data_IF_573876611098
#
_entry.id   IF_573876611098
#
_cell.length_a   1.000
_cell.length_b   1.000
_cell.length_c   1.000
_cell.angle_alpha   90.00
_cell.angle_beta   90.00
_cell.angle_gamma   90.00
#
_symmetry.space_group_name_H-M   'P 1'
#
loop_
_entity.id
_entity.type
_entity.pdbx_description
1 polymer ?
#
# COMPACT_ATOMS: atom_id res chain seq x y z
N UNK A 1 -10.17 -8.21 8.19
CA UNK A 1 -9.51 -7.44 9.30
C UNK A 1 -9.05 -5.42 9.76
N UNK A 2 -10.23 -4.94 10.94
CA UNK A 2 -9.77 -3.41 10.89
C UNK A 2 -8.79 -3.87 11.45
N UNK A 3 -7.59 -2.77 11.47
CA UNK A 3 -6.47 -2.88 12.41
C UNK A 3 -6.65 -1.73 13.67
N UNK A 4 -6.96 -1.32 14.66
CA UNK A 4 -6.93 -0.87 15.57
C UNK A 4 -5.77 0.22 14.96
N UNK A 5 -6.22 1.79 14.35
CA UNK A 5 -5.50 2.46 13.69
C UNK A 5 -4.84 3.39 14.69
N UNK A 6 -5.45 3.54 15.65
CA UNK A 6 -5.00 4.63 16.51
C UNK A 6 -5.23 4.26 17.74
N UNK A 7 -4.04 4.09 19.14
CA UNK A 7 -3.93 3.82 20.46
C UNK A 7 -4.13 5.10 21.06
N UNK A 8 -4.76 5.08 22.31
CA UNK A 8 -4.62 6.38 23.08
C UNK A 8 -3.76 5.86 24.26
N UNK A 9 -2.32 6.43 24.24
CA UNK A 9 -1.30 6.21 25.44
C UNK A 9 -1.20 7.31 26.55
N UNK A 10 -0.90 7.11 28.02
CA UNK A 10 -1.03 6.01 27.95
C UNK A 10 -2.38 4.38 28.25
N UNK A 11 -2.20 3.02 27.89
CA UNK A 11 -3.56 2.26 28.16
C UNK A 11 -4.13 2.22 29.51
N UNK A 12 -2.64 2.25 30.49
CA UNK A 12 -2.74 1.88 32.06
C UNK A 12 -2.58 3.22 32.58
N UNK A 13 -3.73 3.80 33.54
CA UNK A 13 -4.01 4.93 34.45
C UNK A 13 -2.77 5.02 35.52
N UNK A 14 -3.59 3.50 36.53
CA UNK A 14 -3.35 3.67 37.87
C UNK A 14 -2.04 2.25 38.45
N UNK A 15 -1.60 1.47 37.03
CA UNK A 15 -1.18 0.42 37.03
C UNK A 15 0.32 0.49 37.68
N UNK A 16 0.92 1.04 38.31
CA UNK A 16 2.20 1.60 38.71
C UNK A 16 2.67 1.33 39.63
N UNK A 17 3.74 0.36 40.13
CA UNK A 17 4.11 -0.30 41.13
C UNK A 17 4.67 1.46 41.81
N UNK A 18 4.43 1.85 43.13
CA UNK A 18 4.90 2.98 43.68
C UNK A 18 6.11 2.26 45.02
N UNK A 19 6.95 3.41 45.12
CA UNK A 19 8.08 3.48 45.91
C UNK A 19 8.14 3.38 47.03
N UNK A 20 8.28 2.12 48.00
CA UNK A 20 8.05 2.05 48.95
C UNK A 20 8.71 3.00 50.22
N UNK A 21 8.96 4.54 49.63
CA UNK A 21 9.44 5.22 50.46
C UNK A 21 8.54 6.36 50.32
N UNK A 22 7.37 6.59 50.59
CA UNK A 22 6.17 6.93 49.94
C UNK A 22 5.59 7.14 51.06
N UNK A 23 5.42 8.35 52.23
CA UNK A 23 4.28 8.56 53.14
C UNK A 23 2.86 8.66 52.29
N UNK A 24 2.48 8.75 51.77
CA UNK A 24 1.14 9.28 51.14
C UNK A 24 0.78 8.51 49.86
N UNK A 25 0.67 7.44 50.19
CA UNK A 25 0.29 6.37 48.95
C UNK A 25 -0.77 6.96 47.52
N UNK A 26 -1.99 7.04 48.62
CA UNK A 26 -2.98 7.42 47.81
C UNK A 26 -3.10 8.55 47.73
N UNK A 27 -2.45 9.82 47.74
CA UNK A 27 -2.08 11.28 47.01
C UNK A 27 -1.27 10.68 45.75
N UNK A 28 -0.04 10.01 46.07
CA UNK A 28 0.80 9.87 45.04
C UNK A 28 0.06 9.18 43.58
N UNK A 29 -0.96 7.99 43.90
CA UNK A 29 -1.65 6.86 43.04
C UNK A 29 -2.29 8.54 42.29
N UNK A 30 -3.38 9.15 43.40
CA UNK A 30 -4.04 9.94 42.55
C UNK A 30 -3.55 11.21 41.57
N UNK A 31 -2.19 11.76 41.90
CA UNK A 31 -1.60 12.45 41.01
C UNK A 31 -1.14 11.86 39.84
N UNK A 32 -0.67 10.90 39.94
CA UNK A 32 -0.20 9.79 38.61
C UNK A 32 -1.05 9.52 37.74
N UNK A 33 -2.30 9.15 38.60
CA UNK A 33 -3.33 9.16 37.54
C UNK A 33 -3.73 10.10 37.00
N UNK A 34 -3.88 11.74 37.78
CA UNK A 34 -4.35 12.58 36.71
C UNK A 34 -3.05 13.06 35.29
N UNK A 35 -2.14 13.15 36.27
CA UNK A 35 -1.21 13.09 35.13
C UNK A 35 -0.85 12.32 33.94
N UNK A 36 -1.38 11.22 33.67
CA UNK A 36 -1.56 10.21 32.90
C UNK A 36 -2.92 10.25 32.32
N UNK A 37 -4.12 10.63 32.90
CA UNK A 37 -5.77 11.48 32.52
C UNK A 37 -4.95 12.28 31.58
N UNK A 38 -4.18 13.50 31.54
CA UNK A 38 -3.83 14.76 31.16
C UNK A 38 -3.30 13.82 29.94
N UNK A 39 -2.21 12.92 29.72
CA UNK A 39 -1.45 12.37 28.91
C UNK A 39 -2.00 11.77 27.72
N UNK A 40 -3.64 10.72 28.17
CA UNK A 40 -4.35 10.20 27.46
C UNK A 40 -5.24 11.31 26.94
N UNK A 41 -5.97 12.45 27.43
CA UNK A 41 -6.21 13.96 26.49
C UNK A 41 -5.56 14.21 25.51
N UNK A 42 -4.50 14.25 25.59
CA UNK A 42 -2.95 14.91 24.69
C UNK A 42 -2.98 13.80 23.43
N UNK A 43 -3.23 12.27 24.13
CA UNK A 43 -3.00 11.47 22.76
C UNK A 43 -4.45 11.41 21.83
N UNK A 44 -5.43 12.07 22.36
CA UNK A 44 -7.18 11.75 21.95
C UNK A 44 -6.91 13.06 21.42
N UNK A 45 -6.33 14.38 21.59
CA UNK A 45 -6.48 15.20 20.78
C UNK A 45 -5.64 15.28 19.13
N UNK A 46 -4.56 14.53 19.38
CA UNK A 46 -3.99 14.16 17.86
C UNK A 46 -4.73 13.08 17.27
N UNK A 47 -5.17 12.50 17.89
CA UNK A 47 -5.68 11.79 17.10
C UNK A 47 -7.40 12.29 16.70
N UNK A 48 -7.78 12.88 17.14
CA UNK A 48 -8.96 13.96 16.49
C UNK A 48 -8.03 14.73 15.60
N UNK A 49 -7.02 15.35 15.41
CA UNK A 49 -6.31 16.45 14.54
C UNK A 49 -6.45 15.21 13.00
N UNK A 50 -5.43 14.06 13.33
CA UNK A 50 -5.58 13.15 12.15
C UNK A 50 -6.81 13.02 11.58
N UNK A 51 -7.81 12.80 12.26
CA UNK A 51 -8.97 12.01 11.48
C UNK A 51 -9.29 13.68 10.67
N UNK A 52 -9.85 14.70 11.39
CA UNK A 52 -10.25 16.02 10.92
C UNK A 52 -9.54 16.41 9.45
N UNK A 53 -7.91 16.03 9.83
CA UNK A 53 -6.76 16.20 8.89
C UNK A 53 -6.93 15.54 7.65
N UNK A 54 -7.19 14.27 7.54
CA UNK A 54 -7.65 13.26 6.35
C UNK A 54 -8.99 13.98 6.21
N UNK A 55 -10.26 14.05 6.66
CA UNK A 55 -11.01 14.52 6.44
C UNK A 55 -10.97 15.83 5.39
N UNK A 56 -10.47 17.24 6.05
CA UNK A 56 -10.44 18.22 5.61
C UNK A 56 -9.16 17.83 3.91
N UNK A 57 -8.78 17.19 3.97
CA UNK A 57 -7.58 16.71 2.69
C UNK A 57 -8.95 16.31 1.56
N UNK A 58 -9.35 15.07 1.91
CA UNK A 58 -10.40 14.41 1.29
C UNK A 58 -11.86 15.50 0.72
N UNK A 59 -12.08 16.94 1.71
CA UNK A 59 -13.16 17.70 1.20
C UNK A 59 -12.87 18.56 0.40
N UNK A 60 -11.59 18.71 0.56
CA UNK A 60 -10.30 20.05 -0.29
C UNK A 60 -10.16 19.68 -1.84
N UNK A 61 -10.46 17.94 -1.71
CA UNK A 61 -10.10 18.00 -3.17
C UNK A 61 -11.32 17.81 -4.12
N UNK A 62 -12.66 17.18 -3.01
CA UNK A 62 -14.20 17.46 -3.52
C UNK A 62 -14.31 18.51 -3.93
N UNK A 63 -14.27 19.39 -3.16
CA UNK A 63 -14.81 21.33 -3.47
C UNK A 63 -13.66 21.78 -4.79
N UNK A 64 -12.65 21.36 -5.36
CA UNK A 64 -12.12 21.67 -6.05
C UNK A 64 -12.58 20.97 -7.66
N UNK A 65 -13.06 19.99 -7.66
CA UNK A 65 -14.38 18.78 -8.22
C UNK A 65 -15.20 19.42 -8.54
N UNK A 66 -15.68 19.99 -7.33
CA UNK A 66 -17.43 20.68 -7.70
C UNK A 66 -17.39 21.38 -8.53
N UNK A 67 -16.44 22.82 -8.08
CA UNK A 67 -15.95 23.78 -8.72
C UNK A 67 -16.04 23.66 -9.79
N UNK A 68 -14.83 23.55 -10.39
CA UNK A 68 -14.69 22.51 -11.61
C UNK A 68 -15.66 21.66 -12.58
N UNK A 69 -16.59 21.24 -11.93
CA UNK A 69 -17.44 20.69 -12.38
C UNK A 69 -18.71 21.72 -12.79
N UNK A 70 -18.85 22.64 -11.61
CA UNK A 70 -20.27 24.11 -12.10
C UNK A 70 -19.89 24.62 -12.69
N UNK A 71 -18.17 25.28 -12.75
CA UNK A 71 -18.37 26.04 -14.36
C UNK A 71 -18.43 25.05 -15.48
N UNK A 72 -18.05 24.04 -16.22
CA UNK A 72 -18.57 23.18 -17.04
C UNK A 72 -20.06 23.38 -17.26
N UNK A 73 -20.47 23.05 -16.38
CA UNK A 73 -22.20 22.86 -16.35
C UNK A 73 -22.96 24.62 -17.00
N UNK A 74 -22.14 25.44 -16.34
CA UNK A 74 -22.80 26.73 -16.48
C UNK A 74 -21.94 27.20 -18.17
N UNK A 75 -20.96 26.92 -18.37
CA UNK A 75 -20.77 26.89 -19.67
C UNK A 75 -21.87 25.77 -20.74
N UNK A 76 -22.13 24.79 -20.35
CA UNK A 76 -22.70 23.55 -21.07
C UNK A 76 -24.51 24.34 -21.45
N UNK A 77 -24.99 24.94 -20.43
CA UNK A 77 -25.73 25.47 -19.97
C UNK A 77 -26.19 26.57 -21.12
N UNK A 78 -25.22 27.36 -20.92
CA UNK A 78 -25.12 28.84 -22.33
C UNK A 78 -25.47 27.80 -23.85
N UNK A 79 -24.37 26.89 -23.49
CA UNK A 79 -23.78 26.48 -25.38
C UNK A 79 -25.04 25.95 -25.49
N UNK A 80 -26.16 25.22 -24.88
CA UNK A 80 -27.48 24.16 -25.03
C UNK A 80 -28.41 25.17 -25.42
N UNK A 81 -28.63 26.39 -24.48
CA UNK A 81 -29.36 27.24 -24.66
C UNK A 81 -29.78 27.85 -25.88
N UNK A 82 -28.26 28.51 -26.60
CA UNK A 82 -28.32 28.83 -27.98
C UNK A 82 -28.07 28.01 -29.07
N UNK A 83 -28.54 26.59 -28.86
CA UNK A 83 -28.34 25.23 -29.92
C UNK A 83 -30.05 26.16 -31.15
N UNK A 84 -30.14 25.78 -31.98
CA UNK A 84 -31.16 26.53 -33.06
C UNK A 84 -31.42 25.04 -33.61
N UNK A 85 -32.15 24.19 -33.18
CA UNK A 85 -32.29 23.39 -34.36
C UNK A 85 -32.45 23.13 -35.67
N UNK A 86 -32.83 24.25 -36.40
CA UNK A 86 -33.21 24.61 -37.64
C UNK A 86 -31.82 25.10 -38.28
N UNK A 87 -31.33 25.58 -37.40
CA UNK A 87 -29.58 25.88 -38.83
C UNK A 87 -28.77 24.12 -38.13
N UNK A 88 -29.21 23.74 -37.32
CA UNK A 88 -28.06 21.95 -37.24
C UNK A 88 -28.45 21.06 -38.44
N UNK A 89 -26.91 21.17 -39.42
CA UNK A 89 -26.89 20.13 -40.06
C UNK A 89 -26.22 18.48 -39.97
N UNK A 90 -26.75 17.66 -40.00
CA UNK A 90 -26.29 16.43 -39.42
C UNK A 90 -24.92 15.84 -40.38
N UNK A 91 -23.69 16.21 -40.23
CA UNK A 91 -23.07 15.73 -40.85
C UNK A 91 -22.50 14.08 -40.99
N UNK A 92 -22.50 13.28 -41.83
CA UNK A 92 -22.54 12.01 -42.06
C UNK A 92 -20.78 12.07 -41.98
N UNK A 93 -19.93 12.71 -41.84
CA UNK A 93 -18.57 13.13 -42.30
C UNK A 93 -17.99 12.59 -40.97
N UNK A 94 -18.59 13.15 -39.82
CA UNK A 94 -18.35 13.04 -38.74
C UNK A 94 -17.97 11.49 -38.63
N UNK A 95 -19.41 10.72 -38.81
CA UNK A 95 -18.68 9.35 -38.65
C UNK A 95 -17.58 8.26 -39.31
N UNK A 96 -17.14 8.57 -40.11
CA UNK A 96 -15.56 8.22 -40.49
C UNK A 96 -14.57 9.05 -39.95
N UNK A 97 -14.68 10.23 -39.87
CA UNK A 97 -13.51 11.39 -39.41
C UNK A 97 -13.45 11.68 -38.24
N UNK A 98 -14.49 11.53 -37.44
CA UNK A 98 -14.19 11.69 -36.03
C UNK A 98 -14.31 10.52 -35.03
N UNK A 99 -13.15 10.11 -34.18
CA UNK A 99 -13.44 9.43 -33.11
C UNK A 99 -14.62 9.26 -32.27
N UNK A 100 -15.25 8.02 -31.99
CA UNK A 100 -16.33 8.03 -30.87
C UNK A 100 -16.21 8.18 -29.62
N UNK A 101 -17.00 9.14 -29.11
CA UNK A 101 -16.70 9.12 -27.56
C UNK A 101 -16.44 8.20 -27.15
N UNK A 102 -15.49 8.39 -25.81
CA UNK A 102 -15.26 7.48 -25.15
C UNK A 102 -15.63 8.08 -23.66
N UNK A 103 -16.42 7.31 -23.10
CA UNK A 103 -15.77 7.63 -21.10
C UNK A 103 -14.62 7.12 -20.94
N UNK A 104 -14.25 7.33 -19.31
CA UNK A 104 -13.13 7.18 -19.02
C UNK A 104 -13.71 5.84 -18.51
N UNK A 105 -12.92 4.96 -17.92
CA UNK A 105 -12.84 3.19 -17.58
C UNK A 105 -12.24 3.05 -16.35
N UNK A 106 -11.06 4.62 -15.95
CA UNK A 106 -10.32 4.26 -15.07
C UNK A 106 -10.78 2.68 -13.70
N UNK A 107 -9.85 2.03 -13.31
CA UNK A 107 -10.24 1.29 -12.42
C UNK A 107 -8.75 0.92 -11.44
N UNK A 108 -9.49 1.56 -10.05
CA UNK A 108 -8.48 1.02 -9.17
C UNK A 108 -7.87 -0.26 -9.00
N UNK A 109 -6.72 -0.20 -8.73
CA UNK A 109 -5.73 -1.41 -8.60
C UNK A 109 -4.79 -1.15 -7.45
N UNK A 110 -4.40 -2.28 -7.35
CA UNK A 110 -3.04 -2.14 -5.98
C UNK A 110 -3.34 -1.47 -4.87
N UNK A 111 -4.74 -1.14 -3.95
CA UNK A 111 -5.08 -0.61 -2.93
C UNK A 111 -4.59 -0.46 -1.92
N UNK A 112 -3.57 -1.79 -1.81
CA UNK A 112 -2.57 -1.80 -0.62
C UNK A 112 -0.90 -2.11 -0.68
N UNK A 113 -0.65 -1.17 -0.97
CA UNK A 113 0.81 -0.44 -1.27
C UNK A 113 1.12 0.09 -0.19
N UNK A 114 2.80 0.34 0.15
CA UNK A 114 3.37 1.40 1.05
C UNK A 114 3.06 2.61 1.35
N UNK A 115 2.95 3.06 -0.18
CA UNK A 115 2.50 4.49 -0.28
C UNK A 115 0.71 4.60 0.13
N UNK A 116 -0.16 3.88 0.31
CA UNK A 116 -1.06 3.57 0.60
C UNK A 116 -1.73 3.84 1.70
N UNK A 117 -0.41 3.57 2.49
CA UNK A 117 -0.58 3.09 3.70
C UNK A 117 -0.86 4.27 4.49
N UNK A 118 -1.90 4.16 5.76
CA UNK A 118 -2.35 4.96 6.69
C UNK A 118 -1.42 5.62 7.41
N UNK A 119 -0.82 6.93 7.18
CA UNK A 119 0.12 7.50 8.45
C UNK A 119 0.16 6.81 9.92
N UNK A 120 -1.03 6.68 10.88
CA UNK A 120 -1.27 5.53 12.28
C UNK A 120 -0.85 4.39 12.12
N UNK A 121 -0.97 3.54 10.86
CA UNK A 121 -0.56 2.57 10.82
C UNK A 121 0.97 2.43 10.55
N UNK A 122 1.87 3.42 9.73
CA UNK A 122 2.80 3.58 9.27
C UNK A 122 3.57 4.07 10.74
N UNK A 123 3.25 4.96 11.48
CA UNK A 123 4.06 5.28 13.25
C UNK A 123 3.95 3.97 14.10
N UNK A 124 2.85 2.75 13.56
CA UNK A 124 3.28 1.71 14.36
C UNK A 124 4.27 0.46 13.55
N UNK A 125 3.70 0.52 12.51
CA UNK A 125 4.88 0.01 11.79
C UNK A 125 6.16 0.55 11.68
N UNK A 126 6.61 1.67 12.33
CA UNK A 126 8.31 2.08 12.57
C UNK A 126 8.68 1.61 13.69
N UNK A 127 7.42 1.22 14.91
CA UNK A 127 7.99 0.64 16.36
C UNK A 127 8.21 -0.69 16.37
N UNK A 128 7.19 -1.57 15.06
CA UNK A 128 8.29 -3.14 15.19
C UNK A 128 9.61 -3.21 14.75
N UNK A 129 10.11 -4.24 14.98
CA UNK A 129 11.59 -4.99 15.20
C UNK A 129 12.07 -5.23 13.61
N UNK A 130 12.69 -4.28 13.11
CA UNK A 130 13.01 -4.18 11.64
C UNK A 130 13.67 -6.09 11.83
N UNK A 131 13.63 -6.24 10.22
CA UNK A 131 14.34 -7.51 9.81
C UNK A 131 15.90 -7.29 9.84
N UNK A 132 16.55 -8.72 10.19
CA UNK A 132 17.94 -8.72 10.34
C UNK A 132 18.60 -7.95 8.70
N UNK A 133 19.53 -6.95 9.21
CA UNK A 133 20.25 -6.48 7.93
C UNK A 133 21.04 -7.19 7.11
N UNK A 134 20.54 -8.41 6.56
CA UNK A 134 20.82 -9.32 5.39
C UNK A 134 21.47 -8.83 4.39
N UNK A 135 20.85 -7.88 3.97
CA UNK A 135 21.58 -6.56 2.57
C UNK A 135 22.53 -6.67 2.79
N UNK A 136 23.40 -6.04 3.49
CA UNK A 136 24.96 -6.35 3.49
C UNK A 136 25.56 -7.47 3.71
N UNK A 137 24.99 -8.58 3.57
CA UNK A 137 25.49 -9.72 2.66
C UNK A 137 25.62 -10.17 1.73
N UNK A 138 24.24 -9.41 1.06
CA UNK A 138 24.15 -9.47 -0.54
C UNK A 138 25.48 -9.79 -1.79
N UNK A 139 25.93 -8.87 -1.49
CA UNK A 139 27.63 -8.65 -2.08
C UNK A 139 28.39 -9.84 -2.14
N UNK A 140 28.38 -10.71 -0.67
CA UNK A 140 28.89 -12.26 -0.98
C UNK A 140 28.08 -12.94 -1.26
N UNK A 141 27.13 -12.81 -1.67
CA UNK A 141 25.97 -14.33 -2.28
C UNK A 141 26.71 -14.02 -4.38
N UNK A 142 27.03 -15.89 -4.56
CA UNK A 142 27.06 -16.04 -5.31
C UNK A 142 25.99 -16.00 -6.75
N UNK A 143 25.19 -15.14 -6.90
CA UNK A 143 24.42 -14.63 -7.89
C UNK A 143 24.81 -14.61 -9.31
N UNK A 144 25.33 -15.43 -10.11
CA UNK A 144 25.91 -15.10 -11.39
C UNK A 144 25.72 -13.74 -12.32
N UNK A 145 26.91 -12.94 -11.87
CA UNK A 145 26.73 -11.74 -13.09
C UNK A 145 28.05 -11.27 -13.21
N UNK A 146 28.47 -12.76 -13.81
CA UNK A 146 29.78 -12.72 -14.36
C UNK A 146 29.24 -12.48 -16.10
N UNK A 147 28.72 -11.39 -16.90
CA UNK A 147 29.21 -11.01 -18.18
C UNK A 147 28.79 -9.57 -18.07
N UNK A 148 29.83 -8.91 -18.64
CA UNK A 148 30.35 -7.85 -18.60
C UNK A 148 29.32 -6.29 -18.89
N UNK A 149 30.52 -5.33 -18.59
CA UNK A 149 29.78 -4.12 -18.57
C UNK A 149 29.50 -3.79 -19.50
N UNK A 150 27.86 -3.63 -20.42
CA UNK A 150 26.98 -2.52 -21.14
C UNK A 150 25.95 -2.45 -21.11
N UNK A 151 24.85 -1.89 -20.97
CA UNK A 151 23.35 -1.43 -21.40
C UNK A 151 22.77 -1.13 -20.45
N UNK A 152 22.14 -0.40 -20.02
CA UNK A 152 20.28 0.38 -19.65
C UNK A 152 20.03 -0.57 -18.61
N UNK A 153 19.40 0.88 -18.03
CA UNK A 153 18.19 0.92 -17.49
C UNK A 153 16.83 0.06 -17.86
N UNK A 154 17.04 -0.90 -16.65
CA UNK A 154 16.22 -1.89 -16.68
C UNK A 154 16.15 -2.38 -15.40
N UNK A 155 14.83 -2.38 -14.86
CA UNK A 155 14.42 -2.99 -13.14
C UNK A 155 15.39 -4.02 -12.79
N UNK A 156 15.72 -3.58 -11.23
CA UNK A 156 16.48 -3.89 -10.26
C UNK A 156 16.00 -5.03 -9.97
N UNK A 157 16.46 -6.17 -10.88
CA UNK A 157 15.88 -8.15 -10.17
C UNK A 157 16.85 -9.15 -9.84
N UNK A 158 17.85 -7.92 -9.21
CA UNK A 158 19.13 -8.79 -8.08
C UNK A 158 17.76 -9.37 -7.11
N UNK A 159 18.50 -10.92 -6.29
CA UNK A 159 17.84 -11.17 -5.31
C UNK A 159 18.36 -10.69 -4.41
N UNK A 160 17.88 -9.92 -3.81
CA UNK A 160 18.62 -9.16 -2.51
C UNK A 160 18.44 -10.19 -1.19
N UNK A 161 19.33 -10.30 -0.66
CA UNK A 161 19.76 -11.31 0.38
C UNK A 161 18.54 -11.47 1.77
N UNK A 162 17.25 -10.20 1.76
CA UNK A 162 16.68 -10.27 2.64
C UNK A 162 15.43 -10.92 1.82
N UNK A 163 15.69 -11.75 0.54
CA UNK A 163 14.45 -12.80 0.08
C UNK A 163 14.46 -13.77 0.68
N UNK A 164 15.71 -14.31 0.96
CA UNK A 164 15.62 -16.22 1.74
C UNK A 164 15.50 -16.08 3.04
N UNK A 165 15.27 -15.24 3.99
CA UNK A 165 14.90 -15.29 4.84
C UNK A 165 12.81 -14.96 4.70
N UNK A 166 12.33 -15.82 5.47
CA UNK A 166 10.69 -16.07 5.53
C UNK A 166 9.85 -15.03 5.66
N UNK A 167 10.64 -14.08 5.49
CA UNK A 167 10.04 -12.39 4.92
C UNK A 167 9.67 -12.76 3.08
N UNK A 168 8.41 -13.42 2.89
CA UNK A 168 8.01 -13.74 1.90
C UNK A 168 7.02 -12.49 1.41
N UNK A 169 7.91 -11.83 0.69
CA UNK A 169 7.23 -10.20 0.45
C UNK A 169 6.19 -10.48 -0.48
N UNK A 170 5.06 -9.56 -0.30
CA UNK A 170 3.71 -9.76 -1.10
C UNK A 170 3.96 -10.01 -2.15
N UNK A 171 5.30 -9.50 -3.19
CA UNK A 171 5.72 -10.11 -4.08
C UNK A 171 5.48 -11.53 -4.80
N UNK A 172 5.92 -12.02 -3.55
CA UNK A 172 6.27 -13.81 -4.25
C UNK A 172 4.51 -14.16 -3.89
N UNK A 173 3.89 -13.79 -3.13
CA UNK A 173 2.51 -14.68 -3.04
C UNK A 173 1.71 -14.08 -4.57
N UNK A 174 2.15 -12.51 -5.17
CA UNK A 174 1.72 -11.94 -6.54
C UNK A 174 2.09 -13.44 -7.46
N UNK A 175 3.40 -13.11 -6.87
CA UNK A 175 4.27 -14.39 -8.23
C UNK A 175 3.75 -15.75 -8.47
N UNK A 176 3.48 -16.45 -7.14
CA UNK A 176 2.77 -17.84 -7.14
C UNK A 176 1.44 -17.83 -7.88
N UNK A 177 0.72 -16.89 -7.45
CA UNK A 177 -0.65 -16.64 -8.08
C UNK A 177 -0.86 -16.82 -9.50
N UNK A 178 -0.39 -15.42 -10.12
CA UNK A 178 -0.10 -15.63 -11.46
C UNK A 178 1.00 -16.66 -11.95
N UNK A 179 1.67 -17.10 -12.04
CA UNK A 179 1.98 -18.71 -12.44
C UNK A 179 1.17 -19.54 -12.36
N UNK A 180 0.83 -19.96 -11.22
CA UNK A 180 -0.99 -20.73 -11.04
C UNK A 180 -2.31 -20.36 -12.01
N UNK A 181 -2.47 -19.53 -12.24
CA UNK A 181 -2.96 -19.01 -12.90
C UNK A 181 -2.83 -19.16 -14.61
N UNK A 182 -1.46 -18.72 -14.90
CA UNK A 182 -0.56 -19.65 -16.52
C UNK A 182 -0.63 -20.42 -16.54
N UNK A 183 -0.44 -21.41 -15.49
CA UNK A 183 -0.27 -23.12 -15.25
C UNK A 183 -1.98 -23.47 -16.07
N UNK A 184 -2.97 -22.85 -15.07
CA UNK A 184 -4.16 -23.32 -15.55
C UNK A 184 -4.71 -23.24 -16.57
N UNK A 185 -4.25 -21.72 -17.34
CA UNK A 185 -4.71 -20.88 -18.75
C UNK A 185 -4.23 -21.72 -19.90
N UNK A 186 -3.73 -22.86 -19.72
CA UNK A 186 -2.39 -23.32 -20.73
C UNK A 186 -2.99 -24.87 -21.18
N UNK A 187 -3.48 -24.75 -22.48
CA UNK A 187 -3.61 -26.43 -23.46
C UNK A 187 -2.81 -27.69 -22.93
N UNK A 188 -3.85 -28.81 -22.35
CA UNK A 188 -3.25 -29.86 -22.47
C UNK A 188 -1.99 -30.42 -22.51
N UNK A 189 -2.14 -30.18 -24.56
CA UNK A 189 -0.96 -30.27 -24.94
C UNK A 189 0.86 -29.69 -24.84
N UNK A 190 0.47 -28.69 -23.76
CA UNK A 190 1.94 -27.85 -23.51
C UNK A 190 2.60 -28.13 -21.95
N UNK A 191 1.84 -28.88 -21.55
CA UNK A 191 1.97 -29.28 -19.97
C UNK A 191 3.28 -30.14 -19.65
N UNK A 192 3.57 -31.27 -20.89
CA UNK A 192 4.85 -31.94 -21.00
C UNK A 192 6.25 -31.77 -21.18
N UNK A 193 5.95 -30.45 -21.79
CA UNK A 193 7.95 -29.59 -22.34
C UNK A 193 7.95 -28.98 -21.49
N UNK A 194 7.10 -28.45 -20.67
CA UNK A 194 7.69 -27.44 -19.64
C UNK A 194 8.16 -27.62 -17.63
N UNK A 195 7.64 -28.68 -17.58
CA UNK A 195 7.57 -29.18 -16.31
C UNK A 195 8.41 -29.87 -15.58
N UNK A 196 9.54 -30.46 -16.59
CA UNK A 196 10.19 -31.20 -16.04
C UNK A 196 11.64 -30.43 -15.85
N UNK A 197 12.24 -29.07 -16.20
CA UNK A 197 13.12 -28.05 -16.50
C UNK A 197 12.95 -27.11 -15.37
N UNK A 198 11.96 -26.60 -14.62
CA UNK A 198 11.84 -25.51 -13.93
C UNK A 198 11.08 -26.15 -12.16
N UNK A 199 10.52 -27.06 -12.02
CA UNK A 199 10.26 -27.38 -10.49
C UNK A 199 11.21 -28.42 -10.19
N UNK A 200 12.38 -29.29 -10.95
CA UNK A 200 13.21 -29.33 -10.39
C UNK A 200 14.69 -28.65 -9.94
N UNK A 201 14.28 -27.63 -10.40
CA UNK A 201 15.88 -26.47 -9.86
C UNK A 201 15.32 -25.20 -8.42
N UNK A 202 14.18 -25.40 -8.25
CA UNK A 202 13.55 -25.04 -7.23
C UNK A 202 12.99 -25.48 -6.07
N UNK A 203 12.65 -26.79 -5.96
CA UNK A 203 12.43 -27.57 -4.69
C UNK A 203 13.49 -28.28 -4.47
N UNK A 204 14.76 -28.64 -5.23
CA UNK A 204 16.11 -29.41 -4.68
C UNK A 204 16.47 -29.02 -3.60
N UNK A 205 16.54 -27.81 -3.62
CA UNK A 205 17.49 -26.83 -2.67
C UNK A 205 17.03 -26.53 -1.28
N UNK A 206 16.11 -27.43 -0.97
CA UNK A 206 15.68 -27.00 0.18
C UNK A 206 15.17 -28.68 0.83
N UNK A 207 15.58 -29.59 0.62
CA UNK A 207 16.18 -31.15 1.25
C UNK A 207 17.30 -31.61 1.22
N UNK A 208 18.14 -30.58 1.15
CA UNK A 208 19.48 -31.53 0.84
C UNK A 208 20.52 -30.97 1.96
N UNK A 209 20.09 -30.88 3.27
CA UNK A 209 21.13 -30.38 4.09
C UNK A 209 20.59 -30.77 6.17
N UNK A 210 20.50 -32.23 5.90
CA UNK A 210 19.98 -32.87 6.76
C UNK A 210 21.20 -34.76 6.62
N UNK A 211 22.70 -34.06 7.18
CA UNK A 211 23.63 -35.28 7.21
C UNK A 211 24.93 -34.69 7.12
N UNK A 212 25.27 -34.41 8.05
CA UNK A 212 26.44 -34.65 9.24
C UNK A 212 26.62 -33.72 10.04
#
# INVERSE_FOLDING_TARGET
MPLVTRNIEPRHVCRQVLPSTIRSELECVTNISLANIIRQLGSLSKYAEDVFGELFVQAGAFAIRVNSLGERVDRLQVKVTQLDPKEEEVSLQAITQKKAFHSNLTQDQQLFCRPSLPLPVQETYLTCNPPPPLNNLSQYRYTHTHTSAKARTAHNNGVKGIKHIKTFSVHFFIYIYISHLKKKSMTPARRTSTLLGRLSTRCWDIVGTQEH
#
